data_IF_450526190549
#
_entry.id   IF_450526190549
#
_cell.length_a   1.000
_cell.length_b   1.000
_cell.length_c   1.000
_cell.angle_alpha   90.00
_cell.angle_beta   90.00
_cell.angle_gamma   90.00
#
_symmetry.space_group_name_H-M   'P 1'
#
loop_
_entity.id
_entity.type
_entity.pdbx_description
1 polymer ?
#
# COMPACT_ATOMS: atom_id res chain seq x y z
N UNK A 1 9.66 -13.98 9.64
CA UNK A 1 8.89 -13.47 11.16
C UNK A 1 8.01 -12.33 10.46
N UNK A 2 8.29 -11.84 9.21
CA UNK A 2 7.29 -10.76 8.72
C UNK A 2 6.00 -11.06 8.77
N UNK A 3 5.13 -12.19 8.50
CA UNK A 3 3.88 -11.96 8.45
C UNK A 3 2.91 -11.47 9.91
N UNK A 4 3.74 -11.73 10.76
CA UNK A 4 2.83 -11.54 12.29
C UNK A 4 3.03 -9.95 12.69
N UNK A 5 4.32 -9.17 12.08
CA UNK A 5 4.11 -7.90 12.20
C UNK A 5 3.47 -6.99 11.37
N UNK A 6 3.20 -7.81 9.95
CA UNK A 6 2.45 -7.03 9.05
C UNK A 6 0.81 -7.07 9.89
N UNK A 7 0.79 -8.52 10.19
CA UNK A 7 -0.45 -8.58 11.00
C UNK A 7 -0.85 -7.38 12.03
N UNK A 8 0.05 -7.05 13.01
CA UNK A 8 0.20 -6.21 14.34
C UNK A 8 -0.18 -4.88 13.59
N UNK A 9 0.56 -4.55 12.43
CA UNK A 9 0.51 -3.29 11.63
C UNK A 9 -1.07 -2.65 11.21
N UNK A 10 -1.73 -4.02 11.20
CA UNK A 10 -3.18 -3.49 10.22
C UNK A 10 -4.15 -3.72 11.69
N UNK A 11 -3.85 -4.19 12.61
CA UNK A 11 -4.62 -4.32 13.92
C UNK A 11 -4.81 -3.03 14.57
N UNK A 12 -3.73 -1.86 14.23
CA UNK A 12 -3.31 -0.18 15.19
C UNK A 12 -4.92 0.52 14.00
N UNK A 13 -6.20 0.65 14.59
CA UNK A 13 -6.82 1.75 14.06
C UNK A 13 -6.00 3.06 13.25
N UNK A 14 -5.32 3.31 13.53
CA UNK A 14 -4.23 4.73 12.90
C UNK A 14 -4.03 4.04 11.31
N UNK A 15 -4.88 4.26 10.41
CA UNK A 15 -4.84 4.87 8.97
C UNK A 15 -3.26 5.09 8.41
N UNK A 16 -2.51 4.61 8.02
CA UNK A 16 -1.08 4.86 7.21
C UNK A 16 -0.86 5.66 5.84
N UNK A 17 0.12 6.51 5.47
CA UNK A 17 0.46 6.94 4.41
C UNK A 17 1.33 5.93 3.59
N UNK A 18 1.33 5.94 2.48
CA UNK A 18 1.89 5.01 1.52
C UNK A 18 3.67 4.76 1.91
N UNK A 19 4.48 6.07 2.25
CA UNK A 19 5.89 5.57 2.78
C UNK A 19 5.78 4.87 4.13
N UNK A 20 5.17 5.33 5.12
CA UNK A 20 4.46 4.60 6.33
C UNK A 20 4.47 2.99 5.85
N UNK A 21 3.51 2.45 5.26
CA UNK A 21 3.15 0.79 4.74
C UNK A 21 4.38 0.59 3.81
N UNK A 22 5.32 0.93 3.47
CA UNK A 22 5.91 0.24 2.34
C UNK A 22 7.48 0.32 3.31
N UNK A 23 7.86 1.43 4.05
CA UNK A 23 9.09 1.27 4.89
C UNK A 23 8.97 -0.36 6.01
N UNK A 24 7.68 -0.67 6.39
CA UNK A 24 7.43 -1.75 6.74
C UNK A 24 7.29 -3.12 5.96
N UNK A 25 7.25 -3.02 4.77
CA UNK A 25 7.61 -4.13 4.13
C UNK A 25 9.34 -4.22 3.57
N UNK A 26 9.80 -5.54 3.79
CA UNK A 26 10.74 -5.72 2.52
C UNK A 26 11.21 -5.02 1.63
N UNK A 27 12.44 -4.71 1.40
CA UNK A 27 12.99 -3.69 0.43
C UNK A 27 12.05 -2.63 0.03
N UNK A 28 11.72 -2.43 1.21
CA UNK A 28 10.79 -0.62 1.05
C UNK A 28 9.42 -0.96 0.17
N UNK A 29 8.97 -2.00 0.37
CA UNK A 29 7.78 -2.69 -0.46
C UNK A 29 7.60 -3.04 -2.25
N UNK A 30 9.27 -2.83 -2.35
CA UNK A 30 9.34 -3.10 -3.84
C UNK A 30 8.61 -5.03 -4.21
N UNK A 31 8.15 -4.96 -5.30
CA UNK A 31 7.34 -6.54 -5.83
C UNK A 31 5.82 -6.76 -4.60
N UNK A 32 6.33 -5.98 -3.59
CA UNK A 32 4.88 -6.30 -2.63
C UNK A 32 3.16 -5.38 -3.62
N UNK A 33 2.73 -6.24 -3.44
CA UNK A 33 0.94 -5.40 -3.67
C UNK A 33 0.52 -4.14 -1.91
N UNK A 34 -0.35 -3.09 -2.71
CA UNK A 34 -0.30 -2.43 -1.65
C UNK A 34 -1.95 -1.52 -2.60
N UNK A 35 -2.70 -1.43 -1.39
CA UNK A 35 -4.39 -1.44 -1.97
C UNK A 35 -4.46 0.05 -0.92
N UNK A 36 -5.96 0.76 -1.44
CA UNK A 36 -6.32 1.60 -0.69
C UNK A 36 -7.36 1.01 0.28
N UNK A 37 -7.95 1.51 1.28
CA UNK A 37 -9.02 0.88 1.90
C UNK A 37 -10.29 1.03 1.43
N UNK A 38 -10.51 2.09 0.81
CA UNK A 38 -11.69 1.98 0.06
C UNK A 38 -12.11 1.32 -1.17
N UNK A 39 -10.86 0.58 -1.54
CA UNK A 39 -10.57 -0.16 -2.91
C UNK A 39 -11.18 -1.81 -3.15
N UNK A 40 -12.10 -2.25 -3.68
CA UNK A 40 -12.12 -3.66 -4.15
C UNK A 40 -10.99 -4.42 -3.67
N UNK A 41 -10.77 -5.45 -3.16
CA UNK A 41 -10.12 -6.53 -2.86
C UNK A 41 -9.14 -6.76 -4.13
N UNK A 42 -9.71 -7.09 -5.54
CA UNK A 42 -9.37 -6.82 -6.95
C UNK A 42 -8.61 -5.90 -7.58
N UNK A 43 -8.07 -4.52 -6.38
CA UNK A 43 -7.63 -3.54 -7.25
C UNK A 43 -6.89 -2.78 -6.16
N UNK A 44 -5.55 -3.12 -6.86
CA UNK A 44 -4.40 -2.73 -5.99
C UNK A 44 -3.09 -1.91 -6.77
N UNK A 45 -2.23 -1.52 -6.70
CA UNK A 45 -1.04 -1.22 -7.00
C UNK A 45 0.24 -2.13 -6.94
N UNK A 46 1.20 -2.89 -7.41
CA UNK A 46 2.07 -3.85 -7.70
C UNK A 46 3.54 -2.58 -7.48
N UNK A 47 3.91 -2.54 -6.40
CA UNK A 47 5.02 -1.35 -6.35
C UNK A 47 6.67 -1.73 -6.75
N UNK A 48 6.83 -1.31 -7.67
CA UNK A 48 8.12 -1.54 -8.86
C UNK A 48 9.41 -0.28 -8.16
N UNK A 49 8.75 1.13 -7.50
CA UNK A 49 10.19 1.67 -7.16
C UNK A 49 9.76 2.79 -6.66
N UNK A 50 10.41 2.97 -5.46
CA UNK A 50 10.14 3.92 -4.01
C UNK A 50 11.57 4.48 -3.93
N UNK A 51 11.40 6.03 -4.11
CA UNK A 51 12.50 7.20 -3.97
C UNK A 51 12.06 8.00 -2.76
N UNK A 52 12.02 7.35 -1.52
CA UNK A 52 11.37 8.32 -0.45
C UNK A 52 12.66 9.37 -0.16
N UNK A 53 11.67 10.68 0.05
CA UNK A 53 12.78 11.45 0.31
C UNK A 53 13.35 11.08 2.04
N UNK A 54 14.23 12.28 2.56
CA UNK A 54 15.52 12.58 3.87
C UNK A 54 14.50 11.87 5.14
N UNK A 55 13.26 12.59 5.45
CA UNK A 55 12.55 12.18 6.42
C UNK A 55 11.61 10.94 6.32
N UNK A 56 11.62 10.43 4.77
CA UNK A 56 10.95 8.71 4.67
C UNK A 56 9.34 8.92 4.67
N UNK A 57 9.27 9.86 5.00
CA UNK A 57 7.61 9.95 4.86
C UNK A 57 7.13 10.39 3.61
N UNK A 58 7.82 11.22 2.71
CA UNK A 58 7.72 11.61 1.82
C UNK A 58 8.37 11.03 0.47
N UNK A 59 7.94 11.46 -1.06
CA UNK A 59 8.82 11.20 -1.84
C UNK A 59 8.02 10.87 -3.14
N UNK A 60 8.66 9.89 -3.71
CA UNK A 60 8.53 9.35 -5.30
C UNK A 60 8.05 7.89 -5.14
N UNK A 61 6.90 7.44 -5.59
CA UNK A 61 6.39 6.14 -6.17
C UNK A 61 5.91 5.56 -7.08
N UNK A 62 6.17 4.50 -7.66
CA UNK A 62 6.34 3.82 -9.18
C UNK A 62 5.60 2.55 -9.02
N UNK A 63 4.77 2.25 -9.63
CA UNK A 63 4.10 1.13 -9.52
C UNK A 63 3.40 0.36 -10.83
N UNK A 64 2.47 -0.77 -11.00
CA UNK A 64 1.69 -1.52 -11.81
C UNK A 64 0.23 -1.04 -10.94
N UNK A 65 -0.34 -0.56 -12.11
CA UNK A 65 -1.55 -0.35 -11.21
C UNK A 65 -3.05 -1.88 -11.47
N UNK A 66 -3.17 -2.39 -10.70
CA UNK A 66 -4.30 -3.59 -11.32
C UNK A 66 -5.93 -2.55 -10.42
N UNK A 67 -7.06 -2.58 -11.42
CA UNK A 67 -8.10 -2.28 -11.03
C UNK A 67 -9.45 -3.27 -11.58
N UNK A 68 -10.04 -3.76 -10.67
CA UNK A 68 -11.05 -5.13 -11.07
C UNK A 68 -10.70 -6.32 -11.42
N UNK A 69 -8.97 -6.70 -11.28
CA UNK A 69 -8.57 -7.81 -11.21
C UNK A 69 -7.59 -7.47 -12.75
N UNK A 70 -7.84 -6.40 -13.74
CA UNK A 70 -7.40 -5.43 -14.82
C UNK A 70 -5.99 -4.89 -14.55
N UNK A 71 -4.64 -5.45 -15.30
CA UNK A 71 -3.67 -4.83 -15.25
C UNK A 71 -3.90 -3.38 -15.93
N UNK A 72 -3.33 -2.57 -15.39
CA UNK A 72 -3.65 -1.14 -16.71
C UNK A 72 -2.36 -0.33 -16.72
N UNK A 73 -1.91 -1.21 -17.71
CA UNK A 73 -0.51 -0.85 -18.16
C UNK A 73 1.09 -0.97 -17.47
N UNK A 74 1.98 -0.35 -17.58
CA UNK A 74 3.31 -0.53 -17.33
C UNK A 74 3.34 0.49 -15.87
N UNK A 75 4.66 1.09 -15.73
CA UNK A 75 5.21 2.09 -14.85
C UNK A 75 4.29 3.19 -15.23
N UNK A 76 3.61 3.65 -14.00
CA UNK A 76 3.24 4.54 -13.43
C UNK A 76 3.15 5.03 -12.45
N UNK A 77 3.25 6.79 -12.17
CA UNK A 77 3.40 7.11 -10.70
C UNK A 77 2.40 7.03 -10.17
N UNK A 78 2.70 6.59 -8.91
CA UNK A 78 1.84 6.25 -7.89
C UNK A 78 0.85 7.80 -7.43
N UNK A 79 -0.50 8.42 -7.26
CA UNK A 79 -0.96 9.58 -6.75
C UNK A 79 -1.65 9.12 -5.50
N UNK A 80 -1.65 10.39 -4.42
CA UNK A 80 -2.04 10.20 -3.25
C UNK A 80 -1.39 9.50 -2.61
N UNK A 81 0.24 9.13 -2.51
CA UNK A 81 0.53 8.63 -1.71
C UNK A 81 0.85 9.23 -0.24
N UNK A 82 0.55 10.33 0.13
CA UNK A 82 0.48 11.26 1.26
C UNK A 82 -0.57 10.74 1.90
N UNK A 83 -1.99 10.28 1.43
CA UNK A 83 -3.57 10.18 1.49
C UNK A 83 -3.15 9.03 2.84
N UNK A 84 -3.60 9.19 4.35
CA UNK A 84 -3.50 7.98 5.36
C UNK A 84 -5.08 7.01 4.71
N UNK A 85 -4.69 6.51 3.84
CA UNK A 85 -5.63 5.61 3.41
C UNK A 85 -5.21 4.07 2.70
N UNK A 86 -3.82 4.04 2.82
CA UNK A 86 -2.77 2.93 2.17
C UNK A 86 -2.45 1.34 3.02
N UNK A 87 -3.13 0.31 2.72
CA UNK A 87 -2.54 -0.99 3.47
C UNK A 87 -1.62 -1.60 2.74
N UNK A 88 -0.88 -2.87 3.19
CA UNK A 88 -0.37 -3.92 2.46
C UNK A 88 -1.07 -4.97 2.26
N UNK A 89 -1.04 -5.85 1.20
CA UNK A 89 -1.30 -6.77 0.55
C UNK A 89 -0.90 -8.20 1.25
N UNK A 90 -1.33 -9.24 1.15
CA UNK A 90 -2.76 -9.40 1.72
C UNK A 90 -2.59 -9.06 3.02
N UNK A 91 -3.67 -8.16 2.79
CA UNK A 91 -4.25 -7.50 4.29
C UNK A 91 -5.40 -7.61 4.91
N UNK A 92 -6.06 -8.48 5.97
CA UNK A 92 -7.80 -8.49 6.43
C UNK A 92 -7.91 -6.90 6.50
N UNK A 93 -9.13 -6.51 5.74
CA UNK A 93 -9.75 -5.31 6.05
C UNK A 93 -9.90 -4.93 7.95
N UNK A 94 -9.94 -3.77 8.10
CA UNK A 94 -9.97 -3.63 9.35
C UNK A 94 -11.39 -3.93 9.92
N UNK A 95 -11.54 -4.42 10.74
CA UNK A 95 -12.54 -4.95 11.76
C UNK A 95 -13.91 -3.64 11.76
N UNK A 96 -14.79 -3.68 11.07
CA UNK A 96 -15.86 -2.70 11.28
C UNK A 96 -15.77 -1.62 10.29
N UNK A 97 -15.22 -2.03 9.10
CA UNK A 97 -14.92 -0.86 7.85
C UNK A 97 -15.92 -1.16 6.88
N UNK A 98 -17.09 -0.72 6.71
CA UNK A 98 -18.32 -0.88 5.43
C UNK A 98 -17.62 -0.02 4.43
N UNK A 99 -17.17 -0.59 3.17
CA UNK A 99 -17.18 -0.12 2.02
C UNK A 99 -18.87 0.41 1.79
N UNK A 100 -19.12 1.77 2.03
CA UNK A 100 -21.10 2.25 1.45
C UNK A 100 -20.46 2.80 0.41
#
# INVERSE_FOLDING_TARGET
>A
MAAREILQCLTKRRMRNFYEVVRLLPEHGIGSKVQRVTWPETSYWTVMDVKPEVDGKRGKAWGTFTWLGEQRGEKKKIRGTMKKVWRPMPAPLPSGWKIT
#
